data_IF_505525613057
#
_entry.id   IF_505525613057
#
_cell.length_a   1.000
_cell.length_b   1.000
_cell.length_c   1.000
_cell.angle_alpha   90.00
_cell.angle_beta   90.00
_cell.angle_gamma   90.00
#
_symmetry.space_group_name_H-M   'P 1'
#
loop_
_entity.id
_entity.type
_entity.pdbx_description
1 polymer ?
#
# COMPACT_ATOMS: atom_id res chain seq x y z
N UNK A 1 -10.37 16.40 -0.51
CA UNK A 1 -10.28 15.64 0.55
C UNK A 1 -11.92 15.12 0.69
N UNK A 2 -13.02 15.83 1.34
CA UNK A 2 -13.91 16.15 1.32
C UNK A 2 -14.80 15.35 0.13
N UNK A 3 -14.88 16.59 -0.90
CA UNK A 3 -15.54 16.55 -2.26
C UNK A 3 -15.04 14.98 -2.90
N UNK A 4 -14.28 14.35 -2.71
CA UNK A 4 -13.30 12.92 -3.32
C UNK A 4 -14.02 12.01 -2.38
N UNK A 5 -14.21 11.71 -1.58
CA UNK A 5 -14.39 10.61 -0.78
C UNK A 5 -15.91 10.58 -0.35
N UNK A 6 -16.31 11.72 -0.29
CA UNK A 6 -17.99 12.03 0.11
C UNK A 6 -19.05 11.90 -0.89
N UNK A 7 -18.61 11.71 -1.80
CA UNK A 7 -19.02 11.59 -3.53
C UNK A 7 -20.30 10.17 -3.36
N UNK A 8 -21.57 10.58 -3.86
CA UNK A 8 -22.39 9.60 -3.62
C UNK A 8 -23.13 8.68 -3.06
N UNK A 9 -22.58 9.71 -1.48
CA UNK A 9 -23.20 9.49 0.13
C UNK A 9 -24.01 10.06 0.36
N UNK A 10 -25.07 10.20 1.08
CA UNK A 10 -25.76 10.35 2.04
C UNK A 10 -25.10 10.28 3.59
N UNK A 11 -25.44 11.89 4.26
CA UNK A 11 -25.22 11.88 5.36
C UNK A 11 -26.27 11.77 6.43
N UNK A 12 -26.17 10.80 7.83
CA UNK A 12 -26.68 11.04 8.88
C UNK A 12 -26.35 11.18 9.57
N UNK A 13 -26.37 12.02 10.87
CA UNK A 13 -25.61 12.30 12.45
C UNK A 13 -26.38 11.61 13.10
N UNK A 14 -26.06 11.11 13.98
CA UNK A 14 -26.50 9.94 14.93
C UNK A 14 -25.49 10.32 16.24
N UNK A 15 -26.52 10.59 17.28
CA UNK A 15 -24.90 9.91 18.56
C UNK A 15 -25.18 8.46 19.04
N UNK A 16 -24.33 7.80 18.85
CA UNK A 16 -23.95 6.40 19.30
C UNK A 16 -23.90 5.94 20.71
N UNK A 17 -23.64 7.43 20.95
CA UNK A 17 -23.69 7.28 22.84
C UNK A 17 -24.52 7.22 23.37
N UNK A 18 -25.53 6.84 22.81
CA UNK A 18 -27.25 7.38 23.24
C UNK A 18 -27.88 5.89 22.62
N UNK A 19 -29.30 5.36 23.18
CA UNK A 19 -29.42 4.26 22.79
C UNK A 19 -30.42 4.38 21.89
N UNK A 20 -30.96 5.54 21.80
CA UNK A 20 -31.92 5.73 20.10
C UNK A 20 -31.22 5.82 18.95
N UNK A 21 -30.08 6.31 19.25
CA UNK A 21 -28.72 6.45 18.01
C UNK A 21 -28.49 5.08 17.54
N UNK A 22 -28.35 4.38 18.75
CA UNK A 22 -27.73 3.00 18.48
C UNK A 22 -29.04 2.07 17.79
N UNK A 23 -30.44 2.48 18.42
CA UNK A 23 -31.49 1.90 17.90
C UNK A 23 -31.60 2.38 16.14
N UNK A 24 -31.38 3.40 15.98
CA UNK A 24 -31.60 3.89 14.14
C UNK A 24 -30.01 3.37 13.86
N UNK A 25 -29.51 3.39 14.27
CA UNK A 25 -27.91 2.64 13.35
C UNK A 25 -28.48 0.90 13.17
N UNK A 26 -29.03 0.41 14.12
CA UNK A 26 -29.78 -1.28 14.15
C UNK A 26 -30.53 -1.47 13.06
N UNK A 27 -31.71 -0.15 13.19
CA UNK A 27 -32.29 -0.72 12.00
C UNK A 27 -31.66 -0.41 10.50
N UNK A 28 -31.02 0.48 10.31
CA UNK A 28 -30.29 0.68 8.84
C UNK A 28 -29.14 -0.23 8.55
N UNK A 29 -28.69 -0.92 9.83
CA UNK A 29 -27.56 -2.14 9.55
C UNK A 29 -28.79 -3.36 9.31
N UNK A 30 -29.35 -3.99 9.52
CA UNK A 30 -31.03 -4.34 9.68
C UNK A 30 -31.20 -4.60 8.00
N UNK A 31 -30.99 -4.04 7.51
CA UNK A 31 -31.22 -3.39 5.76
C UNK A 31 -30.01 -3.60 4.99
N UNK A 32 -28.76 -2.96 5.42
CA UNK A 32 -27.80 -2.54 4.51
C UNK A 32 -27.07 -4.21 4.18
N UNK A 33 -26.41 -3.78 3.04
CA UNK A 33 -25.93 -5.40 2.44
C UNK A 33 -24.47 -5.02 3.20
N UNK A 34 -24.02 -3.54 3.57
CA UNK A 34 -22.82 -4.05 3.87
C UNK A 34 -22.45 -2.70 5.28
N UNK A 35 -21.85 -3.28 6.41
CA UNK A 35 -21.46 -2.06 7.74
C UNK A 35 -20.20 -1.93 7.11
N UNK A 36 -19.33 -0.54 6.92
CA UNK A 36 -18.24 -0.50 7.35
C UNK A 36 -18.05 0.30 8.24
N UNK A 37 -16.75 -0.23 9.00
CA UNK A 37 -16.28 0.62 10.05
C UNK A 37 -14.67 1.17 10.24
N UNK A 38 -14.36 1.70 10.89
CA UNK A 38 -12.95 1.98 10.93
C UNK A 38 -12.45 2.36 12.27
N UNK A 39 -13.64 2.01 13.19
CA UNK A 39 -12.91 2.09 14.64
C UNK A 39 -12.42 1.12 15.32
N UNK A 40 -11.40 1.33 16.04
CA UNK A 40 -10.79 0.17 16.85
C UNK A 40 -12.22 -1.02 17.42
N UNK A 41 -11.65 -2.14 17.61
CA UNK A 41 -12.39 -3.18 18.35
C UNK A 41 -13.19 -2.67 20.24
N UNK A 42 -11.88 -2.05 21.07
CA UNK A 42 -13.03 -1.58 21.90
C UNK A 42 -13.86 -0.30 21.85
N UNK A 43 -13.91 0.37 20.65
CA UNK A 43 -15.09 1.58 20.31
C UNK A 43 -15.96 0.63 19.70
N UNK A 44 -15.87 0.18 18.85
CA UNK A 44 -16.91 -0.46 18.32
C UNK A 44 -17.98 -1.43 19.26
N UNK A 45 -17.04 -1.86 20.46
CA UNK A 45 -18.02 -3.12 21.66
C UNK A 45 -18.48 -2.08 22.17
N UNK A 46 -18.17 -0.67 22.76
CA UNK A 46 -18.92 0.41 23.59
C UNK A 46 -19.69 0.72 22.89
N UNK A 47 -19.76 1.23 21.41
CA UNK A 47 -21.13 1.37 20.37
C UNK A 47 -21.83 0.79 20.65
N UNK A 48 -21.73 -0.60 20.66
CA UNK A 48 -22.92 -1.72 20.29
C UNK A 48 -22.64 -1.95 18.69
N UNK A 49 -21.70 -1.60 17.95
CA UNK A 49 -21.45 -2.11 16.45
C UNK A 49 -20.32 -2.99 16.42
N UNK A 50 -20.14 -4.12 17.13
CA UNK A 50 -19.43 -4.66 16.43
C UNK A 50 -20.29 -6.13 15.66
N UNK A 51 -19.67 -7.00 14.66
CA UNK A 51 -19.99 -7.88 14.10
C UNK A 51 -21.17 -8.98 15.02
N UNK A 52 -21.23 -8.89 16.08
CA UNK A 52 -21.57 -9.72 17.38
C UNK A 52 -23.04 -9.11 17.43
N UNK A 53 -22.86 -7.53 17.22
CA UNK A 53 -24.30 -6.97 17.64
C UNK A 53 -25.18 -6.86 16.44
N UNK A 54 -24.17 -6.65 15.05
CA UNK A 54 -25.18 -6.32 13.91
C UNK A 54 -25.46 -7.63 13.47
N UNK A 55 -24.85 -8.71 13.12
CA UNK A 55 -24.84 -9.93 12.58
C UNK A 55 -26.33 -10.90 13.27
N UNK A 56 -26.68 -10.38 14.25
CA UNK A 56 -28.19 -11.39 14.35
C UNK A 56 -29.32 -10.69 13.80
N UNK A 57 -29.21 -9.38 13.07
CA UNK A 57 -30.10 -8.75 12.87
C UNK A 57 -30.31 -9.09 11.38
N UNK A 58 -29.31 -9.26 10.96
CA UNK A 58 -28.79 -9.49 9.18
C UNK A 58 -28.63 -10.47 9.19
N UNK A 59 -28.56 -11.40 8.57
CA UNK A 59 -27.68 -13.13 8.54
C UNK A 59 -26.92 -12.44 7.18
N UNK A 60 -27.34 -11.67 6.64
CA UNK A 60 -26.62 -11.04 4.72
C UNK A 60 -25.65 -10.77 5.26
N UNK A 61 -25.60 -9.19 6.06
CA UNK A 61 -24.89 -8.83 6.65
C UNK A 61 -23.08 -8.93 5.91
N UNK A 62 -22.99 -7.93 5.50
CA UNK A 62 -21.09 -8.07 4.88
C UNK A 62 -20.63 -7.33 5.89
N UNK A 63 -20.03 -7.39 7.22
CA UNK A 63 -19.40 -6.67 8.52
C UNK A 63 -18.19 -6.53 7.72
N UNK A 64 -17.78 -5.04 7.58
CA UNK A 64 -16.15 -4.82 6.81
C UNK A 64 -15.69 -4.04 8.07
N UNK A 65 -14.54 -3.83 8.49
CA UNK A 65 -13.79 -3.58 9.45
C UNK A 65 -12.48 -3.34 8.94
N UNK A 66 -11.61 -2.24 9.12
CA UNK A 66 -10.67 -2.03 9.17
C UNK A 66 -9.98 -0.83 9.80
N UNK A 67 -8.86 -1.24 10.56
CA UNK A 67 -7.98 -0.50 12.07
C UNK A 67 -6.56 -0.55 10.83
N UNK A 68 -6.30 0.29 12.28
CA UNK A 68 -4.24 0.49 12.14
C UNK A 68 -3.50 -0.54 11.85
N UNK A 69 -3.50 -1.42 13.04
CA UNK A 69 -2.17 -2.74 13.13
C UNK A 69 -3.04 -4.26 13.15
N UNK A 70 -4.30 -4.20 12.74
CA UNK A 70 -5.74 -5.74 12.58
C UNK A 70 -6.10 -5.29 14.10
N UNK A 71 -6.82 -6.86 14.14
CA UNK A 71 -7.86 -6.71 15.26
C UNK A 71 -7.75 -7.65 16.96
N UNK A 72 -6.18 -8.50 16.30
CA UNK A 72 -5.56 -9.35 17.16
C UNK A 72 -4.69 -9.27 17.19
N UNK A 73 -3.92 -9.76 18.56
CA UNK A 73 -2.54 -8.96 19.52
C UNK A 73 -2.89 -7.82 20.21
N UNK A 74 -1.28 -7.44 20.53
CA UNK A 74 -1.03 -6.26 21.85
C UNK A 74 -1.68 -4.86 21.04
N UNK A 75 -1.66 -4.65 19.93
CA UNK A 75 -1.72 -3.54 18.93
C UNK A 75 -3.05 -3.38 18.33
N UNK A 76 -4.53 -4.23 18.80
CA UNK A 76 -5.25 -4.41 17.85
C UNK A 76 -6.04 -3.20 18.82
N UNK A 77 -5.80 -2.47 20.03
CA UNK A 77 -6.89 -1.33 19.93
C UNK A 77 -6.27 0.50 19.79
N UNK A 78 -4.54 0.00 19.16
CA UNK A 78 -3.54 1.12 18.60
C UNK A 78 -4.16 1.96 18.01
N UNK A 79 -4.58 3.19 18.02
CA UNK A 79 -4.78 4.21 16.74
C UNK A 79 -3.47 4.05 15.84
N UNK A 80 -4.20 4.01 14.73
CA UNK A 80 -2.78 4.19 13.44
C UNK A 80 -3.53 4.87 12.04
N UNK A 81 -2.54 5.48 11.08
CA UNK A 81 -2.96 6.22 10.17
C UNK A 81 -1.87 6.13 9.46
N UNK A 82 -2.07 6.34 8.03
CA UNK A 82 -1.21 5.66 7.01
C UNK A 82 0.08 6.31 7.13
N UNK A 83 0.64 7.56 7.85
CA UNK A 83 1.87 7.71 7.68
C UNK A 83 2.64 6.68 9.13
N UNK A 84 1.95 6.12 10.02
CA UNK A 84 2.75 5.95 10.45
C UNK A 84 2.81 3.95 10.66
N UNK A 85 1.15 3.61 10.33
CA UNK A 85 0.69 2.18 10.06
C UNK A 85 1.41 1.77 8.71
N UNK A 86 0.47 2.13 7.65
CA UNK A 86 1.05 1.77 6.21
C UNK A 86 2.70 2.26 6.40
N UNK A 87 3.02 3.25 6.45
CA UNK A 87 4.73 3.83 5.79
C UNK A 87 5.69 3.21 6.59
N UNK A 88 5.44 4.59 7.68
CA UNK A 88 6.98 3.84 8.69
C UNK A 88 6.62 2.28 8.95
N UNK A 89 5.95 2.21 9.80
CA UNK A 89 5.68 0.61 10.83
C UNK A 89 6.59 -0.64 9.88
N UNK A 90 5.52 -0.45 8.62
CA UNK A 90 5.71 -1.81 7.77
C UNK A 90 7.18 -1.79 7.02
N UNK A 91 8.07 -0.69 7.55
CA UNK A 91 9.40 -0.48 6.82
C UNK A 91 9.73 0.33 5.56
N UNK A 92 8.84 0.83 5.11
CA UNK A 92 8.25 1.16 3.61
C UNK A 92 8.98 2.76 3.70
N UNK A 93 9.29 3.21 4.55
CA UNK A 93 9.47 4.37 5.43
C UNK A 93 11.38 4.57 4.53
N UNK A 94 11.65 3.34 5.44
CA UNK A 94 13.34 3.31 5.66
C UNK A 94 13.42 2.47 4.03
N UNK A 95 12.81 1.31 2.78
CA UNK A 95 13.24 0.84 1.96
C UNK A 95 13.14 1.69 1.00
N UNK A 96 12.57 3.11 0.62
CA UNK A 96 12.75 3.77 0.04
C UNK A 96 13.64 4.83 -0.31
N UNK A 97 14.50 4.70 0.98
CA UNK A 97 15.66 6.25 1.28
C UNK A 97 16.50 5.97 -0.24
N UNK A 98 16.95 6.69 -0.61
CA UNK A 98 17.78 6.94 -1.85
C UNK A 98 19.30 6.57 -1.71
N UNK A 99 19.63 6.42 -0.16
CA UNK A 99 20.56 5.59 0.21
C UNK A 99 20.68 5.63 1.86
N UNK A 100 21.79 5.02 2.32
CA UNK A 100 21.87 5.01 4.27
C UNK A 100 21.97 5.94 4.57
N UNK A 101 22.27 6.90 4.07
CA UNK A 101 22.53 8.06 5.06
C UNK A 101 21.80 9.44 4.56
N UNK A 102 20.98 9.00 3.48
CA UNK A 102 19.59 10.13 3.27
C UNK A 102 18.68 9.95 4.13
N UNK A 103 18.06 10.79 5.13
CA UNK A 103 17.36 10.92 6.08
C UNK A 103 15.53 10.14 5.26
N UNK A 104 14.92 9.10 5.82
CA UNK A 104 13.68 9.14 5.69
C UNK A 104 13.01 9.72 5.15
N UNK A 105 11.97 9.70 4.15
CA UNK A 105 10.86 10.69 3.10
C UNK A 105 9.46 10.26 4.33
N UNK A 106 8.79 11.32 4.46
CA UNK A 106 7.45 10.85 4.73
C UNK A 106 7.02 11.08 3.76
N UNK A 107 5.18 9.49 3.79
CA UNK A 107 4.48 9.90 3.29
C UNK A 107 3.94 10.96 2.73
N UNK A 108 3.18 10.93 1.17
CA UNK A 108 2.27 12.19 1.47
C UNK A 108 1.09 11.42 1.69
N UNK A 109 -0.17 12.78 2.15
CA UNK A 109 -1.89 12.27 2.37
C UNK A 109 -2.34 11.16 1.50
N UNK A 110 -2.65 10.26 1.90
CA UNK A 110 -3.42 8.89 1.50
C UNK A 110 -2.86 7.89 1.20
N UNK A 111 -1.28 8.03 0.65
CA UNK A 111 -0.33 7.25 -0.23
C UNK A 111 -0.58 5.34 0.66
N UNK A 112 -0.91 5.37 2.28
CA UNK A 112 -1.45 4.01 2.76
C UNK A 112 -2.84 3.80 2.64
N UNK A 113 -3.41 4.82 2.61
CA UNK A 113 -4.96 4.72 2.78
C UNK A 113 -5.69 4.12 1.30
N UNK A 114 -5.39 5.12 0.45
CA UNK A 114 -5.81 4.89 -1.38
C UNK A 114 -5.79 2.95 -1.40
N UNK A 115 -4.48 2.58 -1.45
CA UNK A 115 -4.23 1.65 -1.83
C UNK A 115 -5.04 0.45 -0.62
N UNK A 116 -5.10 0.57 0.93
CA UNK A 116 -5.70 -0.20 1.43
C UNK A 116 -7.09 0.02 1.27
N UNK A 117 -7.34 0.79 0.93
CA UNK A 117 -9.36 0.53 0.58
C UNK A 117 -9.47 0.36 -0.54
N UNK A 118 -8.65 -0.15 -1.87
CA UNK A 118 -8.66 -1.22 -3.02
C UNK A 118 -8.55 -2.44 -2.30
N UNK A 119 -7.51 -2.85 -1.34
CA UNK A 119 -7.49 -4.41 -1.08
C UNK A 119 -8.75 -4.33 -0.05
N UNK A 120 -8.96 -3.71 0.48
CA UNK A 120 -10.58 -3.71 1.62
C UNK A 120 -11.79 -3.73 0.70
N UNK A 121 -11.65 -3.17 -0.20
CA UNK A 121 -13.03 -3.33 -1.64
C UNK A 121 -13.23 -4.67 -2.17
N UNK A 122 -11.80 -5.65 -2.48
CA UNK A 122 -11.10 -6.80 -2.74
C UNK A 122 -12.03 -7.78 -1.80
N UNK A 123 -11.89 -7.36 -0.49
CA UNK A 123 -12.21 -8.49 0.51
C UNK A 123 -13.78 -8.36 0.28
N UNK A 124 -14.47 -7.09 0.45
CA UNK A 124 -15.52 -6.69 0.50
C UNK A 124 -16.66 -7.71 -0.65
N UNK A 125 -16.03 -7.11 -1.91
CA UNK A 125 -16.50 -7.82 -3.00
C UNK A 125 -16.22 -9.37 -3.05
N UNK A 126 -15.52 -9.92 -2.88
CA UNK A 126 -15.26 -11.14 -2.12
C UNK A 126 -16.37 -11.95 -1.54
N UNK A 127 -16.45 -11.51 -0.32
CA UNK A 127 -17.38 -11.53 0.68
C UNK A 127 -18.79 -11.79 0.39
N UNK A 128 -19.29 -10.25 -0.70
CA UNK A 128 -20.51 -10.27 -1.55
C UNK A 128 -20.80 -11.87 -2.52
N UNK A 129 -19.86 -12.13 -3.14
CA UNK A 129 -19.53 -12.80 -3.81
C UNK A 129 -19.84 -14.20 -3.17
N UNK A 130 -19.40 -14.47 -2.09
CA UNK A 130 -19.12 -15.54 -1.12
C UNK A 130 -21.33 -15.76 -0.98
N UNK A 131 -21.47 -14.43 0.04
CA UNK A 131 -23.11 -14.41 0.17
C UNK A 131 -23.92 -14.80 -1.26
N UNK A 132 -23.60 -14.37 -2.76
CA UNK A 132 -24.27 -14.54 -3.57
C UNK A 132 -24.70 -16.65 -3.57
N UNK A 133 -23.90 -17.20 -2.85
CA UNK A 133 -23.15 -18.33 -3.18
C UNK A 133 -24.00 -19.39 -2.10
N UNK A 134 -24.10 -18.68 -0.67
CA UNK A 134 -24.45 -19.26 0.29
C UNK A 134 -25.77 -18.84 1.15
N UNK A 135 -26.14 -17.85 0.21
CA UNK A 135 -27.18 -16.98 1.17
C UNK A 135 -26.54 -15.98 2.60
N UNK A 136 -25.28 -16.32 2.93
CA UNK A 136 -24.92 -15.82 4.55
C UNK A 136 -23.74 -14.73 4.22
N UNK A 137 -23.78 -13.79 5.29
CA UNK A 137 -23.11 -12.64 5.40
C UNK A 137 -21.69 -13.32 5.84
N UNK A 138 -20.73 -12.23 6.19
CA UNK A 138 -19.57 -12.67 6.91
C UNK A 138 -18.74 -11.48 7.41
N UNK A 139 -18.31 -11.62 8.31
CA UNK A 139 -16.80 -10.67 9.07
C UNK A 139 -16.02 -10.78 7.72
N UNK A 140 -15.18 -9.23 7.31
CA UNK A 140 -13.74 -9.23 6.16
C UNK A 140 -13.20 -8.19 7.45
N UNK A 141 -12.32 -8.23 7.57
CA UNK A 141 -11.21 -6.97 8.22
C UNK A 141 -9.89 -6.74 7.15
N UNK A 142 -9.41 -5.56 6.92
CA UNK A 142 -8.06 -5.20 6.30
C UNK A 142 -7.73 -4.53 7.25
N UNK A 143 -6.66 -4.46 7.06
CA UNK A 143 -5.16 -3.06 8.22
C UNK A 143 -4.20 -2.33 7.90
N UNK A 144 -3.82 -1.28 7.84
CA UNK A 144 -2.91 -0.34 7.40
C UNK A 144 -1.51 -1.18 7.09
N UNK A 145 -1.10 -1.85 8.51
CA UNK A 145 0.33 -2.27 8.29
C UNK A 145 0.17 -3.72 7.82
N UNK A 146 -0.60 -4.41 7.77
CA UNK A 146 -0.80 -5.60 6.63
C UNK A 146 -0.83 -5.09 5.23
N UNK A 147 -1.17 -4.46 4.78
CA UNK A 147 -0.94 -3.86 2.97
C UNK A 147 0.04 -2.83 2.98
N UNK A 148 0.98 -2.47 4.22
CA UNK A 148 2.48 -1.77 4.37
C UNK A 148 3.45 -2.99 3.81
N UNK A 149 3.22 -3.65 4.38
CA UNK A 149 3.93 -5.48 4.62
C UNK A 149 3.52 -5.81 3.58
N UNK A 150 2.30 -5.71 2.59
CA UNK A 150 2.31 -6.70 1.24
C UNK A 150 2.91 -5.76 0.50
N UNK A 151 2.77 -4.36 0.28
CA UNK A 151 3.94 -3.42 -0.38
C UNK A 151 5.14 -3.77 -0.52
N UNK A 152 5.95 -3.72 1.16
CA UNK A 152 7.25 -4.46 1.15
C UNK A 152 7.75 -5.75 0.67
N UNK A 153 6.75 -7.02 0.96
CA UNK A 153 6.59 -7.99 0.81
C UNK A 153 7.45 -9.31 0.46
N UNK A 154 7.89 -8.23 -0.92
CA UNK A 154 9.51 -9.14 -1.49
C UNK A 154 10.29 -9.05 -0.86
N UNK A 155 11.08 -8.16 -0.44
CA UNK A 155 12.54 -7.64 0.72
C UNK A 155 11.75 -8.44 1.82
N UNK A 156 10.60 -8.40 2.23
CA UNK A 156 10.59 -9.00 3.53
C UNK A 156 10.13 -10.65 3.58
N UNK A 157 10.04 -11.15 2.31
CA UNK A 157 10.00 -12.82 2.04
C UNK A 157 11.33 -12.77 1.98
N UNK A 158 12.33 -12.07 1.10
CA UNK A 158 13.63 -12.02 0.64
C UNK A 158 14.37 -12.00 2.15
N UNK A 159 14.18 -11.37 2.87
CA UNK A 159 14.80 -11.57 4.51
C UNK A 159 14.59 -12.67 5.42
N UNK A 160 13.01 -12.96 5.25
CA UNK A 160 13.05 -14.17 5.93
C UNK A 160 13.20 -15.89 5.78
N UNK A 161 13.84 -16.03 4.34
CA UNK A 161 14.18 -16.98 3.75
C UNK A 161 16.08 -16.81 3.92
N UNK A 162 16.55 -15.57 4.75
CA UNK A 162 18.12 -15.58 4.97
C UNK A 162 18.51 -14.80 3.97
N UNK A 163 18.03 -13.85 3.04
CA UNK A 163 19.17 -13.18 1.69
C UNK A 163 19.95 -11.99 2.65
N UNK A 164 20.61 -11.76 2.04
CA UNK A 164 22.15 -10.67 2.64
C UNK A 164 21.55 -9.69 1.22
N UNK A 165 21.11 -8.47 2.21
CA UNK A 165 20.80 -7.32 1.12
C UNK A 165 22.75 -6.77 1.02
N UNK A 166 22.72 -6.03 0.15
CA UNK A 166 23.80 -5.31 -0.15
C UNK A 166 22.83 -3.77 0.08
N UNK A 167 24.41 -2.95 0.94
CA UNK A 167 24.15 -1.68 1.56
C UNK A 167 23.16 -0.44 -0.03
N UNK A 168 22.38 0.06 0.31
CA UNK A 168 22.29 1.25 -0.74
C UNK A 168 22.99 2.07 -0.94
N UNK A 169 23.43 2.47 -2.39
CA UNK A 169 24.14 3.09 -3.19
C UNK A 169 23.66 4.65 -3.09
N UNK A 170 23.88 5.59 -3.44
CA UNK A 170 23.66 6.66 -3.88
C UNK A 170 23.92 6.55 -5.20
N UNK A 171 22.79 7.35 -5.68
CA UNK A 171 21.99 7.29 -7.47
C UNK A 171 24.07 7.42 -8.74
N UNK A 172 24.66 8.46 -7.54
CA UNK A 172 26.17 8.85 -8.36
C UNK A 172 27.02 7.36 -8.32
N UNK A 173 26.34 6.55 -7.27
CA UNK A 173 27.53 5.09 -7.29
C UNK A 173 26.68 4.12 -7.52
N UNK A 174 25.22 4.29 -8.20
CA UNK A 174 24.66 3.01 -8.63
C UNK A 174 25.64 1.68 -9.24
N UNK A 175 25.00 0.34 -8.75
CA UNK A 175 25.76 -0.80 -9.50
C UNK A 175 25.09 -1.23 -11.14
N UNK A 176 24.19 -0.23 -11.54
CA UNK A 176 23.96 -0.22 -12.86
C UNK A 176 23.28 1.28 -13.25
N UNK A 177 23.73 1.98 -14.09
CA UNK A 177 23.44 3.27 -14.55
C UNK A 177 22.51 3.45 -15.71
N UNK A 178 22.22 2.31 -16.35
CA UNK A 178 21.02 1.97 -17.12
C UNK A 178 19.53 2.01 -16.41
N UNK A 179 19.66 1.48 -15.24
CA UNK A 179 18.69 1.48 -14.45
C UNK A 179 18.94 2.05 -13.24
N UNK A 180 18.78 3.53 -13.27
CA UNK A 180 18.50 4.51 -12.22
C UNK A 180 18.11 5.23 -12.78
N UNK A 181 17.90 6.80 -12.02
CA UNK A 181 17.11 7.76 -12.60
C UNK A 181 18.24 9.14 -12.57
N UNK A 182 17.85 9.73 -13.45
CA UNK A 182 18.53 10.80 -13.69
C UNK A 182 18.11 12.09 -14.32
N UNK A 183 18.54 13.67 -13.78
CA UNK A 183 17.69 14.36 -13.83
C UNK A 183 18.47 15.25 -15.50
N UNK A 184 16.79 15.39 -16.02
CA UNK A 184 16.94 15.75 -17.24
C UNK A 184 17.75 17.24 -17.31
N UNK A 185 17.97 18.21 -18.68
CA UNK A 185 18.55 19.82 -18.59
C UNK A 185 17.26 20.71 -17.92
N UNK A 186 16.01 20.41 -18.20
CA UNK A 186 14.96 21.38 -17.68
C UNK A 186 14.64 20.75 -16.29
N UNK A 187 15.74 20.60 -15.59
CA UNK A 187 15.27 20.42 -14.10
C UNK A 187 13.91 19.09 -13.46
N UNK A 188 13.70 18.85 -14.50
CA UNK A 188 12.65 17.45 -14.94
C UNK A 188 13.70 16.00 -14.47
N UNK A 189 12.67 15.21 -13.65
CA UNK A 189 13.79 13.90 -13.22
C UNK A 189 12.77 12.48 -14.05
N UNK A 190 13.60 11.56 -14.51
CA UNK A 190 13.22 10.27 -15.42
C UNK A 190 13.71 8.82 -14.97
N UNK A 191 13.41 7.91 -14.85
CA UNK A 191 13.48 6.55 -14.50
C UNK A 191 13.81 5.66 -15.45
N UNK A 192 15.45 5.70 -16.08
CA UNK A 192 15.91 4.82 -16.90
C UNK A 192 15.52 3.50 -16.48
N UNK A 193 15.10 2.22 -17.36
CA UNK A 193 14.97 0.89 -17.18
C UNK A 193 14.60 -0.41 -17.94
N UNK A 194 15.87 -0.53 -18.38
CA UNK A 194 16.28 -1.41 -19.02
C UNK A 194 16.55 -2.58 -18.65
N UNK A 195 15.17 -3.60 -18.82
CA UNK A 195 14.52 -5.21 -18.76
C UNK A 195 15.67 -6.13 -19.66
N UNK A 196 15.74 -5.38 -20.92
CA UNK A 196 16.52 -6.34 -22.22
C UNK A 196 18.10 -5.78 -22.41
N UNK A 197 18.82 -5.41 -21.57
CA UNK A 197 19.97 -4.31 -21.46
C UNK A 197 20.67 -4.24 -22.83
N UNK A 198 21.22 -5.40 -23.26
CA UNK A 198 22.02 -5.76 -24.22
C UNK A 198 21.31 -5.35 -25.73
N UNK A 199 19.87 -5.63 -25.65
CA UNK A 199 19.02 -5.71 -26.97
C UNK A 199 18.61 -4.27 -26.92
N UNK A 200 18.64 -3.32 -26.23
CA UNK A 200 17.67 -2.01 -25.70
C UNK A 200 19.20 -1.07 -25.62
N UNK A 201 20.42 -1.28 -25.58
CA UNK A 201 21.70 -0.33 -25.37
C UNK A 201 21.85 0.36 -26.51
N UNK A 202 21.81 -0.30 -27.96
CA UNK A 202 22.45 0.45 -29.07
C UNK A 202 21.18 1.69 -29.41
N UNK A 203 19.87 1.41 -29.05
CA UNK A 203 18.85 2.49 -28.83
C UNK A 203 18.74 3.66 -27.79
N UNK A 204 19.43 3.44 -26.77
CA UNK A 204 19.64 4.14 -25.85
C UNK A 204 20.53 4.79 -26.11
N UNK A 205 22.15 4.66 -26.66
CA UNK A 205 23.11 4.59 -26.99
C UNK A 205 22.68 6.27 -27.75
N UNK A 206 21.72 5.48 -29.12
CA UNK A 206 21.59 6.60 -30.44
C UNK A 206 20.75 7.45 -29.60
N UNK A 207 19.63 7.66 -28.82
CA UNK A 207 18.65 8.45 -28.35
C UNK A 207 19.69 9.53 -27.36
N UNK A 208 20.67 9.25 -26.92
CA UNK A 208 21.30 10.06 -26.32
C UNK A 208 22.93 10.61 -26.93
N UNK A 209 22.66 10.99 -28.19
CA UNK A 209 24.10 10.89 -29.33
C UNK A 209 25.46 10.28 -29.18
N UNK A 210 25.16 9.30 -28.61
CA UNK A 210 26.30 8.59 -28.07
C UNK A 210 26.47 7.05 -29.14
N UNK A 211 26.06 7.38 -29.56
CA UNK A 211 26.34 6.11 -30.70
C UNK A 211 27.69 5.67 -30.62
N UNK A 212 28.72 6.31 -30.44
CA UNK A 212 30.40 6.03 -30.01
C UNK A 212 30.15 5.04 -29.27
N UNK A 213 29.23 4.47 -28.37
CA UNK A 213 29.20 3.63 -27.04
C UNK A 213 28.66 2.33 -27.53
N UNK A 214 28.29 2.24 -28.73
CA UNK A 214 27.42 1.17 -28.94
C UNK A 214 28.73 -0.12 -29.60
N UNK A 215 29.49 0.34 -30.24
CA UNK A 215 30.37 -0.57 -30.62
C UNK A 215 32.40 -0.22 -29.31
N UNK A 216 32.04 0.77 -28.35
CA UNK A 216 33.13 0.25 -27.13
C UNK A 216 33.28 -0.80 -26.33
N UNK A 217 34.29 -1.27 -26.60
CA UNK A 217 34.31 -2.72 -25.62
C UNK A 217 33.85 -2.47 -24.42
N UNK A 218 34.12 -1.61 -23.73
CA UNK A 218 34.30 -0.79 -21.93
C UNK A 218 32.39 -1.34 -21.81
N UNK A 219 31.64 -1.26 -23.00
CA UNK A 219 30.14 -1.13 -22.87
C UNK A 219 29.53 -1.98 -23.50
N UNK A 220 29.84 -2.79 -24.04
CA UNK A 220 29.63 -3.83 -25.43
C UNK A 220 28.61 -4.45 -24.81
N UNK A 221 28.72 -4.97 -23.06
CA UNK A 221 27.97 -6.43 -22.84
C UNK A 221 27.09 -5.93 -21.87
N UNK A 222 25.92 -6.14 -21.18
CA UNK A 222 25.51 -6.19 -19.66
C UNK A 222 26.62 -6.02 -18.46
N UNK A 223 27.60 -7.23 -18.40
CA UNK A 223 28.49 -7.19 -17.64
C UNK A 223 29.55 -6.33 -17.73
N UNK A 224 30.03 -5.79 -18.71
CA UNK A 224 30.76 -4.64 -18.77
C UNK A 224 30.30 -3.14 -18.50
N UNK A 225 29.01 -2.71 -19.06
CA UNK A 225 27.96 -2.07 -18.50
C UNK A 225 28.37 -1.72 -16.68
N UNK A 226 28.05 -2.77 -16.11
CA UNK A 226 27.77 -2.91 -14.81
C UNK A 226 29.14 -3.31 -14.15
N UNK A 227 30.26 -3.22 -14.59
CA UNK A 227 31.56 -2.99 -14.00
C UNK A 227 31.99 -1.96 -14.10
N UNK A 228 31.40 -1.57 -15.02
CA UNK A 228 31.96 0.38 -15.19
C UNK A 228 30.83 1.35 -15.08
N UNK A 229 30.14 0.64 -14.13
CA UNK A 229 28.53 1.94 -13.97
C UNK A 229 28.92 3.34 -13.54
N UNK A 230 30.20 3.44 -13.28
CA UNK A 230 30.32 5.24 -12.37
C UNK A 230 30.97 5.65 -14.03
N UNK A 231 31.41 4.95 -14.78
CA UNK A 231 31.75 5.59 -15.76
C UNK A 231 31.26 6.02 -16.76
N UNK A 232 30.10 4.77 -17.58
CA UNK A 232 29.13 4.84 -17.91
C UNK A 232 28.26 6.44 -17.61
#
# INVERSE_FOLDING_TARGET
AWMLEARNKKSLALDLSKPEGQAVLHRLAAQADVFITNYPPQVRAKLGITYDHLAPQNERLIYASFTGYGEKGEEANKPGFDSNAYWARSGLMDLVRADEHTTPARSVAGMGDHPCAMAFYGAIVTALYKRERTGKGSHVSSNLMANGVWAASVLAQAKLVGAKFLPRRTRENALNAVTNHYQCKDERWLILSLLNEDRQWPTLAKCLGREDLITDPRFATKKDRHARSLEL
#
